data_IF_991046865450
#
_entry.id   IF_991046865450
#
_cell.length_a   1.000
_cell.length_b   1.000
_cell.length_c   1.000
_cell.angle_alpha   90.00
_cell.angle_beta   90.00
_cell.angle_gamma   90.00
#
_symmetry.space_group_name_H-M   'P 1'
#
loop_
_entity.id
_entity.type
_entity.pdbx_description
1 polymer ?
#
# COMPACT_ATOMS: atom_id res chain seq x y z
N UNK A 1 -18.24 33.16 27.16
CA UNK A 1 -18.37 31.70 26.49
C UNK A 1 -18.01 31.97 25.31
N UNK A 2 -17.99 33.16 24.64
CA UNK A 2 -17.05 33.05 23.04
C UNK A 2 -15.99 32.22 22.85
N UNK A 3 -14.87 32.22 23.81
CA UNK A 3 -13.72 31.56 23.63
C UNK A 3 -14.02 29.97 23.66
N UNK A 4 -15.09 29.26 24.50
CA UNK A 4 -15.14 28.10 24.38
C UNK A 4 -15.77 27.35 23.72
N UNK A 5 -16.55 28.30 22.35
CA UNK A 5 -17.18 27.47 21.09
C UNK A 5 -15.52 27.47 20.15
N UNK A 6 -15.26 28.34 20.19
CA UNK A 6 -13.69 28.27 19.22
C UNK A 6 -12.79 27.87 19.46
N UNK A 7 -12.55 27.28 21.01
CA UNK A 7 -11.42 26.62 21.19
C UNK A 7 -12.16 24.70 21.19
N UNK A 8 -13.50 24.74 21.20
CA UNK A 8 -14.50 23.38 20.50
C UNK A 8 -14.34 22.97 19.19
N UNK A 9 -14.38 24.41 18.73
CA UNK A 9 -14.93 23.99 17.25
C UNK A 9 -12.61 23.77 16.72
N UNK A 10 -11.96 24.26 17.26
CA UNK A 10 -10.53 23.78 16.65
C UNK A 10 -10.14 22.46 17.48
N UNK A 11 -10.60 21.96 18.82
CA UNK A 11 -10.46 20.30 19.15
C UNK A 11 -11.67 19.50 18.19
N UNK A 12 -12.16 19.57 17.33
CA UNK A 12 -13.13 18.89 16.48
C UNK A 12 -12.73 18.85 15.04
N UNK A 13 -12.18 19.94 14.60
CA UNK A 13 -11.22 20.10 13.42
C UNK A 13 -10.06 19.48 13.82
N UNK A 14 -9.28 19.44 14.61
CA UNK A 14 -8.08 18.61 15.41
C UNK A 14 -7.98 17.20 15.21
N UNK A 15 -9.59 16.34 16.16
CA UNK A 15 -10.30 15.30 15.71
C UNK A 15 -10.32 14.47 14.67
N UNK A 16 -10.67 15.28 13.65
CA UNK A 16 -11.30 14.99 12.10
C UNK A 16 -9.98 14.92 11.55
N UNK A 17 -8.43 15.81 11.70
CA UNK A 17 -7.45 15.49 11.20
C UNK A 17 -6.74 14.01 11.12
N UNK A 18 -6.82 13.13 12.38
CA UNK A 18 -6.24 12.69 12.95
C UNK A 18 -6.92 11.31 12.95
N UNK A 19 -7.91 11.09 12.18
CA UNK A 19 -9.05 10.05 11.49
C UNK A 19 -8.80 9.59 10.49
N UNK A 20 -8.19 9.80 9.28
CA UNK A 20 -8.46 9.41 8.36
C UNK A 20 -6.98 8.92 7.95
N UNK A 21 -6.89 7.68 8.55
CA UNK A 21 -6.07 6.54 8.25
C UNK A 21 -6.87 5.59 7.17
N UNK A 22 -5.98 6.12 5.78
CA UNK A 22 -6.47 5.48 4.34
C UNK A 22 -6.61 3.66 4.54
N UNK A 23 -7.69 3.52 4.00
CA UNK A 23 -7.12 2.23 3.68
C UNK A 23 -6.10 1.43 3.78
N UNK A 24 -5.13 0.66 4.39
CA UNK A 24 -4.09 -0.06 3.93
C UNK A 24 -4.64 -1.12 2.82
N UNK A 25 -3.89 -1.67 1.60
CA UNK A 25 -4.51 -2.88 0.90
C UNK A 25 -3.05 -3.84 1.08
N UNK A 26 -3.27 -5.06 0.56
CA UNK A 26 -1.67 -5.67 0.68
C UNK A 26 -1.83 -6.17 -1.55
N UNK A 27 -0.81 -5.54 -1.58
CA UNK A 27 -0.36 -5.79 -3.05
C UNK A 27 0.77 -6.34 -3.32
N UNK A 28 0.94 -7.69 -4.13
CA UNK A 28 1.82 -7.98 -4.50
C UNK A 28 2.29 -7.77 -5.78
N UNK A 29 3.65 -7.26 -5.33
CA UNK A 29 4.52 -6.33 -6.51
C UNK A 29 5.57 -7.30 -7.14
N UNK A 30 5.65 -7.09 -8.72
CA UNK A 30 6.39 -7.99 -9.40
C UNK A 30 7.11 -6.86 -10.52
N UNK A 31 8.22 -7.72 -10.91
CA UNK A 31 8.92 -7.26 -12.35
C UNK A 31 9.94 -8.15 -12.50
N UNK A 32 10.52 -8.04 -13.90
CA UNK A 32 10.78 -8.98 -14.41
C UNK A 32 12.71 -8.87 -14.12
N UNK A 33 12.61 -7.85 -13.55
CA UNK A 33 14.07 -7.84 -13.40
C UNK A 33 14.10 -7.39 -11.61
N UNK A 34 15.28 -8.62 -11.07
CA UNK A 34 15.25 -8.15 -9.51
C UNK A 34 15.70 -6.87 -9.07
N UNK A 35 16.58 -6.14 -9.61
CA UNK A 35 17.12 -4.93 -9.19
C UNK A 35 15.73 -3.59 -9.09
N UNK A 36 15.12 -3.96 -9.66
CA UNK A 36 14.06 -3.14 -9.87
C UNK A 36 12.64 -3.80 -8.82
N UNK A 37 12.45 -4.67 -8.46
CA UNK A 37 11.94 -5.52 -7.13
C UNK A 37 12.80 -4.50 -5.99
N UNK A 38 14.21 -5.48 -5.49
CA UNK A 38 15.17 -4.75 -4.69
C UNK A 38 14.72 -2.68 -4.24
N UNK A 39 14.97 -2.47 -5.54
CA UNK A 39 14.49 -0.73 -5.60
C UNK A 39 12.86 -0.63 -5.00
N UNK A 40 12.36 -1.02 -5.65
CA UNK A 40 10.57 -1.18 -5.32
C UNK A 40 10.17 -1.06 -3.95
N UNK A 41 10.96 -2.49 -3.24
CA UNK A 41 11.35 -2.57 -1.75
C UNK A 41 10.93 -1.74 -0.90
N UNK A 42 12.59 -0.90 -1.25
CA UNK A 42 13.08 0.29 -0.40
C UNK A 42 12.19 1.59 -0.63
N UNK A 43 11.86 1.74 -1.62
CA UNK A 43 10.92 2.98 -2.00
C UNK A 43 9.11 2.83 -1.15
N UNK A 44 9.13 1.34 -1.29
CA UNK A 44 7.76 0.88 -0.50
C UNK A 44 7.88 1.49 1.08
N UNK A 45 8.74 1.07 1.80
CA UNK A 45 9.33 1.27 3.33
C UNK A 45 9.48 2.71 3.10
N UNK A 46 10.34 3.40 2.47
CA UNK A 46 10.33 4.99 2.33
C UNK A 46 8.97 5.82 2.58
N UNK A 47 7.83 5.09 2.33
CA UNK A 47 6.59 5.44 2.01
C UNK A 47 6.01 5.20 3.47
N UNK A 48 6.79 4.46 4.33
CA UNK A 48 6.28 3.84 5.35
C UNK A 48 4.81 2.72 5.58
N UNK A 49 5.33 1.81 4.20
CA UNK A 49 4.63 0.55 3.66
C UNK A 49 5.31 -0.34 4.34
N UNK A 50 4.68 -1.26 4.78
CA UNK A 50 5.15 -2.37 5.86
C UNK A 50 5.36 -3.62 4.34
N UNK A 51 6.48 -4.58 3.94
CA UNK A 51 7.06 -5.39 3.50
C UNK A 51 6.56 -6.89 3.75
N UNK A 52 5.35 -7.79 3.46
CA UNK A 52 5.10 -8.33 4.34
C UNK A 52 5.46 -10.12 3.78
N UNK A 53 6.01 -10.34 2.74
CA UNK A 53 6.82 -10.85 2.28
C UNK A 53 7.65 -10.90 1.37
N UNK A 54 8.29 -11.64 0.94
CA UNK A 54 9.23 -11.30 0.24
C UNK A 54 9.49 -13.16 -1.06
N UNK A 55 9.54 -12.97 -2.30
CA UNK A 55 9.30 -14.28 -2.82
C UNK A 55 10.44 -14.58 -3.08
N UNK A 56 11.04 -15.89 -2.57
CA UNK A 56 12.64 -16.48 -3.39
C UNK A 56 12.74 -17.28 -4.90
N UNK A 57 11.72 -17.27 -5.55
CA UNK A 57 11.36 -17.87 -6.89
C UNK A 57 10.96 -17.23 -7.63
N UNK A 58 10.40 -15.91 -7.40
CA UNK A 58 9.79 -15.35 -8.65
C UNK A 58 10.34 -13.89 -7.96
N UNK A 59 10.21 -13.13 -8.51
CA UNK A 59 10.68 -11.52 -8.83
C UNK A 59 9.79 -10.60 -8.34
N UNK A 60 9.48 -10.77 -6.96
CA UNK A 60 7.97 -10.18 -6.45
C UNK A 60 8.30 -10.09 -4.86
N UNK A 61 7.67 -9.38 -4.67
CA UNK A 61 7.25 -9.47 -2.99
C UNK A 61 5.93 -8.74 -2.67
N UNK A 62 5.19 -9.53 -1.33
CA UNK A 62 4.31 -8.70 -0.96
C UNK A 62 4.04 -7.90 0.16
N UNK A 63 3.24 -6.36 -0.14
CA UNK A 63 3.45 -5.41 0.31
C UNK A 63 1.95 -4.62 0.97
N UNK A 64 1.87 -4.48 2.39
CA UNK A 64 0.61 -3.40 3.04
C UNK A 64 1.37 -1.97 2.90
N UNK A 65 0.19 -1.31 2.15
CA UNK A 65 0.77 -0.15 2.43
C UNK A 65 -0.87 0.67 1.80
N UNK A 66 -1.11 2.05 2.58
CA UNK A 66 -2.19 2.78 1.88
C UNK A 66 -2.69 2.66 -0.24
N UNK A 67 -3.21 2.25 -0.99
CA UNK A 67 -3.49 2.24 -2.28
C UNK A 67 -2.87 3.55 -3.20
N UNK A 68 -2.80 4.76 -2.60
CA UNK A 68 -1.96 5.86 -3.06
C UNK A 68 -0.68 6.09 -3.29
N UNK A 69 0.40 4.89 -2.14
CA UNK A 69 1.14 4.32 -2.27
C UNK A 69 1.76 3.67 -3.32
N UNK A 70 1.00 2.41 -3.64
CA UNK A 70 1.48 1.89 -4.87
C UNK A 70 0.68 2.49 -6.31
N UNK A 71 -0.33 3.38 -6.58
CA UNK A 71 -0.41 4.50 -7.79
C UNK A 71 0.88 5.15 -7.76
N UNK A 72 1.17 5.86 -6.97
CA UNK A 72 2.17 7.12 -6.72
C UNK A 72 3.71 5.91 -7.53
N UNK A 73 3.90 4.83 -6.52
CA UNK A 73 4.71 3.65 -7.07
C UNK A 73 4.91 3.46 -8.65
N UNK A 74 3.75 3.16 -8.97
CA UNK A 74 3.84 2.92 -10.54
C UNK A 74 4.03 4.06 -11.34
N UNK A 75 3.57 5.56 -10.82
CA UNK A 75 3.66 6.71 -11.13
C UNK A 75 5.34 6.66 -11.62
N UNK A 76 5.94 7.05 -10.18
CA UNK A 76 7.50 7.23 -10.37
C UNK A 76 8.34 6.37 -10.74
N UNK A 77 7.86 5.12 -10.83
CA UNK A 77 8.93 3.81 -11.08
C UNK A 77 9.04 4.24 -12.95
N UNK A 78 7.87 4.17 -13.62
CA UNK A 78 7.58 4.45 -14.74
C UNK A 78 8.15 6.24 -15.18
N UNK A 79 7.82 7.28 -14.77
CA UNK A 79 8.56 8.66 -14.95
C UNK A 79 10.03 8.82 -14.95
N UNK A 80 10.52 7.93 -14.13
CA UNK A 80 11.82 7.91 -13.69
C UNK A 80 12.47 6.88 -15.08
N UNK A 81 11.80 6.27 -15.55
CA UNK A 81 12.20 5.17 -16.19
C UNK A 81 13.17 3.54 -15.70
N UNK A 82 12.99 3.68 -13.85
CA UNK A 82 13.40 2.81 -12.99
C UNK A 82 13.06 1.36 -13.74
N UNK A 83 11.94 1.18 -14.03
CA UNK A 83 11.53 -0.23 -14.49
C UNK A 83 9.64 -0.54 -14.79
N UNK A 84 9.34 -1.59 -15.17
CA UNK A 84 8.22 -1.73 -15.52
C UNK A 84 7.47 -2.29 -13.93
N UNK A 85 6.68 -2.13 -13.13
CA UNK A 85 5.49 -2.69 -11.95
C UNK A 85 5.05 -3.46 -12.61
N UNK A 86 4.46 -4.66 -11.95
CA UNK A 86 3.07 -5.45 -12.01
C UNK A 86 2.47 -5.41 -10.66
N UNK A 87 1.30 -4.76 -10.31
CA UNK A 87 0.43 -4.74 -9.33
C UNK A 87 -1.00 -5.17 -9.35
N UNK A 88 -0.50 -6.24 -8.27
CA UNK A 88 -1.98 -6.98 -8.31
C UNK A 88 -2.43 -7.60 -6.84
N UNK A 89 -3.88 -7.08 -6.25
CA UNK A 89 -4.17 -6.84 -5.03
C UNK A 89 -4.24 -8.33 -4.60
N UNK A 90 -3.93 -8.43 -3.22
CA UNK A 90 -4.13 -10.15 -2.98
C UNK A 90 -5.21 -10.50 -1.97
N UNK A 91 -5.74 -11.66 -3.24
CA UNK A 91 -7.12 -11.87 -3.05
C UNK A 91 -7.32 -13.17 -2.34
N UNK A 92 -8.38 -13.67 -1.66
CA UNK A 92 -8.74 -14.57 -0.47
C UNK A 92 -8.63 -15.47 -1.93
N UNK A 93 -8.56 -16.81 -1.22
CA UNK A 93 -8.91 -18.08 -1.91
C UNK A 93 -9.44 -19.02 -0.84
N UNK A 94 -10.32 -19.65 -1.12
CA UNK A 94 -11.14 -20.80 -0.08
C UNK A 94 -10.97 -21.92 -0.83
N UNK A 95 -10.48 -23.13 0.18
CA UNK A 95 -10.65 -24.47 -0.47
C UNK A 95 -12.23 -24.98 -0.83
N UNK A 96 -12.14 -25.50 -2.13
CA UNK A 96 -12.97 -26.26 -2.92
C UNK A 96 -13.84 -26.96 -1.80
N UNK A 97 -15.16 -27.06 -1.16
CA UNK A 97 -15.40 -28.44 -0.41
C UNK A 97 -16.79 -29.04 -1.46
N UNK A 98 -16.58 -29.59 -2.32
CA UNK A 98 -17.61 -30.50 -3.09
C UNK A 98 -18.72 -31.29 -3.43
N UNK A 99 -19.36 -30.67 -1.88
CA UNK A 99 -21.03 -30.97 -2.04
C UNK A 99 -21.66 -30.17 -2.70
N UNK A 100 -21.98 -30.36 -4.17
CA UNK A 100 -23.83 -30.16 -4.93
C UNK A 100 -24.38 -30.71 -4.34
N UNK A 101 -25.11 -30.92 -3.40
CA UNK A 101 -26.47 -31.48 -3.77
C UNK A 101 -27.22 -32.07 -4.88
#
# INVERSE_FOLDING_TARGET
>A
MKFFLVSLLFALLAACALGFESPKKKVIVSSEDKGVVDHAMQWIEDQEGVILHKYTLINAFLASAPASVFESAKNTFTTNNWGNLVMEEDAEVHAWSGEQN
#
